data_IF_639998547353
#
_entry.id   IF_639998547353
#
_cell.length_a   1.000
_cell.length_b   1.000
_cell.length_c   1.000
_cell.angle_alpha   90.00
_cell.angle_beta   90.00
_cell.angle_gamma   90.00
#
_symmetry.space_group_name_H-M   'P 1'
#
loop_
_entity.id
_entity.type
_entity.pdbx_description
1 polymer ?
#
# COMPACT_ATOMS: atom_id res chain seq x y z
N UNK A 1 -19.39 4.73 -5.62
CA UNK A 1 -19.21 3.86 -4.22
C UNK A 1 -17.92 3.32 -4.44
N UNK A 2 -16.75 4.56 -3.86
CA UNK A 2 -15.42 4.63 -3.46
C UNK A 2 -15.13 2.96 -2.77
N UNK A 3 -14.03 2.05 -3.59
CA UNK A 3 -13.62 1.27 -3.25
C UNK A 3 -12.52 1.28 -2.07
N UNK A 4 -12.66 1.48 -0.89
CA UNK A 4 -12.03 1.80 0.06
C UNK A 4 -10.84 0.80 0.39
N UNK A 5 -9.46 0.61 0.18
CA UNK A 5 -8.39 0.11 -0.06
C UNK A 5 -7.66 -0.48 -1.59
N UNK A 6 -6.50 -0.79 -1.49
CA UNK A 6 -5.85 -1.61 -2.50
C UNK A 6 -6.11 -3.15 -2.96
N UNK A 7 -6.17 -3.47 -3.75
CA UNK A 7 -6.45 -4.55 -4.83
C UNK A 7 -5.08 -5.35 -5.17
N UNK A 8 -5.19 -6.40 -5.20
CA UNK A 8 -3.88 -7.58 -5.73
C UNK A 8 -3.26 -6.35 -7.07
N UNK A 9 -2.13 -6.44 -7.43
CA UNK A 9 -1.84 -6.03 -8.35
C UNK A 9 -0.90 -4.31 -8.23
N UNK A 10 -1.93 -3.53 -7.00
CA UNK A 10 -1.47 -2.58 -6.47
C UNK A 10 -0.06 -1.91 -6.46
N UNK A 11 0.74 -0.77 -7.01
CA UNK A 11 1.84 -0.55 -6.56
C UNK A 11 1.65 0.23 -5.16
N UNK A 12 2.36 -0.09 -3.96
CA UNK A 12 2.33 0.73 -2.86
C UNK A 12 3.62 1.39 -2.23
N UNK A 13 3.36 2.67 -1.59
CA UNK A 13 4.62 2.47 -0.82
C UNK A 13 4.70 2.75 0.65
N UNK A 14 5.86 2.66 1.72
CA UNK A 14 5.51 2.77 2.99
C UNK A 14 5.80 3.77 3.35
N UNK A 15 5.17 4.56 4.00
CA UNK A 15 5.00 5.72 4.65
C UNK A 15 6.03 6.18 5.13
N UNK A 16 6.94 5.46 5.88
CA UNK A 16 8.30 5.10 7.06
C UNK A 16 9.48 4.99 6.22
N UNK A 17 9.40 4.58 5.04
CA UNK A 17 10.41 3.74 3.90
C UNK A 17 10.11 4.42 2.45
N UNK A 18 10.15 6.07 2.03
CA UNK A 18 9.42 6.91 1.46
C UNK A 18 9.58 6.18 0.28
N UNK A 19 10.74 5.19 -0.41
CA UNK A 19 10.56 4.86 -1.98
C UNK A 19 10.55 3.56 -2.14
N UNK A 20 10.61 2.83 -0.62
CA UNK A 20 10.04 1.01 -1.02
C UNK A 20 9.09 1.06 -1.41
N UNK A 21 9.09 0.59 -2.78
CA UNK A 21 7.55 0.35 -3.49
C UNK A 21 7.43 -1.04 -3.56
N UNK A 22 6.26 -1.54 -3.07
CA UNK A 22 5.69 -2.32 -3.10
C UNK A 22 4.51 -3.05 -3.99
N UNK A 23 4.41 -4.61 -4.20
CA UNK A 23 3.37 -4.68 -5.29
C UNK A 23 2.33 -5.84 -4.06
N UNK A 24 0.88 -5.24 -4.08
CA UNK A 24 -0.36 -5.91 -3.38
C UNK A 24 -0.15 -7.24 -3.70
N UNK A 25 0.09 -8.21 -3.15
CA UNK A 25 0.10 -10.10 -3.78
C UNK A 25 -1.41 -10.59 -3.45
N UNK A 26 -1.52 -10.35 -2.18
CA UNK A 26 -3.05 -10.58 -1.59
C UNK A 26 -3.44 -9.89 -0.55
N UNK A 27 -4.77 -10.25 -0.41
CA UNK A 27 -5.56 -9.31 0.16
C UNK A 27 -6.02 -10.07 1.47
N UNK A 28 -6.03 -10.29 2.47
CA UNK A 28 -6.02 -11.49 3.34
C UNK A 28 -7.69 -10.59 4.55
N UNK A 29 -8.51 -10.65 5.05
CA UNK A 29 -9.22 -10.57 6.39
C UNK A 29 -8.82 -11.68 7.62
N UNK A 30 -8.30 -11.28 8.79
CA UNK A 30 -8.18 -12.14 9.92
C UNK A 30 -9.12 -11.98 10.69
N UNK A 31 -9.18 -13.42 10.79
CA UNK A 31 -10.44 -14.14 11.61
C UNK A 31 -10.25 -13.20 12.86
N UNK A 32 -9.27 -13.40 13.63
CA UNK A 32 -8.74 -12.72 15.29
C UNK A 32 -8.50 -11.33 15.27
N UNK A 33 -8.79 -10.48 13.97
CA UNK A 33 -8.17 -9.43 14.40
C UNK A 33 -8.89 -8.28 14.28
N UNK A 34 -8.72 -7.53 15.71
CA UNK A 34 -9.32 -5.54 15.61
C UNK A 34 -8.42 -4.64 14.79
N UNK A 35 -7.67 -5.68 13.91
CA UNK A 35 -6.67 -4.96 12.63
C UNK A 35 -7.17 -4.74 11.20
N UNK A 36 -8.40 -5.75 11.42
CA UNK A 36 -9.18 -5.86 9.53
C UNK A 36 -8.81 -6.49 8.68
N UNK A 37 -8.66 -5.50 7.53
CA UNK A 37 -7.73 -6.08 5.99
C UNK A 37 -6.09 -6.05 6.07
N UNK A 38 -5.74 -6.89 5.85
CA UNK A 38 -4.25 -7.46 5.96
C UNK A 38 -3.86 -7.47 4.44
N UNK A 39 -2.79 -6.64 3.74
CA UNK A 39 -2.33 -6.39 2.58
C UNK A 39 -1.28 -7.04 2.38
N UNK A 40 -0.87 -8.18 1.81
CA UNK A 40 0.46 -9.26 1.61
C UNK A 40 1.32 -8.55 0.29
N UNK A 41 2.55 -7.46 1.17
CA UNK A 41 3.46 -7.07 0.23
C UNK A 41 4.68 -7.22 -0.32
N UNK A 42 4.74 -7.38 -1.94
CA UNK A 42 6.21 -7.87 -2.56
C UNK A 42 6.56 -7.04 -2.35
N UNK A 43 7.68 -6.87 -1.31
CA UNK A 43 8.88 -5.99 -1.69
C UNK A 43 10.15 -6.40 -2.36
N UNK A 44 11.54 -5.44 -2.79
CA UNK A 44 12.48 -5.67 -2.98
C UNK A 44 13.53 -6.98 -2.43
N UNK A 45 12.54 -6.78 -1.52
CA UNK A 45 13.85 -8.14 -0.05
C UNK A 45 12.63 -9.29 0.58
N UNK A 46 11.51 -9.30 0.19
CA UNK A 46 10.38 -10.32 0.28
C UNK A 46 8.84 -9.59 0.75
N UNK A 47 8.31 -11.05 0.28
CA UNK A 47 7.00 -10.61 0.92
C UNK A 47 6.81 -10.48 2.96
N UNK A 48 5.66 -9.38 3.00
CA UNK A 48 5.45 -9.18 4.17
C UNK A 48 3.91 -8.65 4.68
N UNK A 49 2.99 -9.03 5.48
CA UNK A 49 1.96 -8.45 5.96
C UNK A 49 1.83 -7.05 6.55
N UNK A 50 0.99 -6.29 5.70
CA UNK A 50 0.78 -4.86 6.25
C UNK A 50 -0.51 -4.61 6.44
N UNK A 51 -0.76 -4.52 7.53
CA UNK A 51 -2.00 -3.86 8.02
C UNK A 51 -2.71 -2.65 7.19
N UNK A 52 -3.83 -2.73 7.18
CA UNK A 52 -4.51 -1.58 6.77
C UNK A 52 -4.30 -0.22 7.66
N UNK A 53 -4.16 -0.28 8.59
CA UNK A 53 -3.81 1.29 9.50
C UNK A 53 -2.21 1.44 9.47
N UNK A 54 -1.42 0.47 8.96
CA UNK A 54 -0.16 0.61 9.05
C UNK A 54 0.21 1.68 7.59
N UNK A 55 0.39 2.71 7.33
CA UNK A 55 0.85 3.78 6.54
C UNK A 55 1.08 3.29 5.32
N UNK A 56 0.24 2.48 4.47
CA UNK A 56 0.80 2.31 3.33
C UNK A 56 -0.10 3.66 2.08
N UNK A 57 0.95 4.08 1.26
CA UNK A 57 0.18 5.10 0.02
C UNK A 57 0.08 4.28 -1.36
N UNK A 58 -0.70 4.90 -1.79
CA UNK A 58 -1.04 4.61 -3.52
C UNK A 58 0.65 4.91 -3.78
N UNK A 59 1.59 4.28 -5.00
CA UNK A 59 2.39 5.12 -5.62
C UNK A 59 2.08 5.58 -6.81
N UNK A 60 1.06 5.18 -7.13
CA UNK A 60 0.61 6.21 -8.19
C UNK A 60 0.23 7.68 -7.67
N UNK A 61 0.18 8.34 -6.54
CA UNK A 61 0.00 9.13 -6.22
C UNK A 61 1.78 10.16 -6.24
N UNK A 62 2.56 9.03 -5.60
CA UNK A 62 3.95 9.78 -5.99
C UNK A 62 4.44 10.93 -6.76
N UNK A 63 3.64 10.43 -7.98
CA UNK A 63 4.27 10.87 -8.91
C UNK A 63 3.08 12.26 -9.43
N UNK A 64 2.24 12.38 -8.42
CA UNK A 64 1.26 13.82 -8.76
C UNK A 64 1.85 14.86 -7.70
N UNK A 65 2.99 14.96 -6.78
CA UNK A 65 3.39 15.53 -6.04
C UNK A 65 4.56 16.46 -6.78
N UNK A 66 4.92 15.85 -8.20
CA UNK A 66 6.06 16.66 -8.78
C UNK A 66 5.11 17.92 -9.46
N UNK A 67 3.82 17.86 -9.76
CA UNK A 67 3.16 18.18 -10.88
C UNK A 67 2.53 20.23 -10.29
N UNK A 68 2.90 19.79 -9.08
CA UNK A 68 2.56 21.64 -8.36
C UNK A 68 3.66 22.78 -8.80
N UNK A 69 4.40 22.32 -8.65
CA UNK A 69 5.88 23.59 -8.88
C UNK A 69 5.58 23.98 -10.75
N UNK A 70 4.86 23.79 -11.57
CA UNK A 70 4.74 23.92 -12.88
C UNK A 70 4.04 24.60 -13.05
N UNK A 71 3.24 25.84 -12.61
CA UNK A 71 1.77 26.55 -12.89
C UNK A 71 2.61 27.94 -12.32
#
# INVERSE_FOLDING_TARGET
>A
MSRSGFQVGDKVLHYREGDNVGTVIAVRRTWWSFFGRVYWVQWREGVLPVPMHTGLRSAANAGRAEGWEAA
#
